data_IF_187815271274
#
_entry.id   IF_187815271274
#
_cell.length_a   1.000
_cell.length_b   1.000
_cell.length_c   1.000
_cell.angle_alpha   90.00
_cell.angle_beta   90.00
_cell.angle_gamma   90.00
#
_symmetry.space_group_name_H-M   'P 1'
#
loop_
_entity.id
_entity.type
_entity.pdbx_description
1 polymer ?
#
# COMPACT_ATOMS: atom_id res chain seq x y z
N UNK A 1 -1.78 4.59 -18.59
CA UNK A 1 -1.26 4.72 -17.12
C UNK A 1 -2.21 3.29 -16.84
N UNK A 2 -2.53 2.73 -17.22
CA UNK A 2 -3.71 1.19 -16.60
C UNK A 2 -2.88 -0.28 -16.53
N UNK A 3 -1.67 -0.19 -17.09
CA UNK A 3 -0.96 -1.69 -17.33
C UNK A 3 -0.44 -2.23 -16.08
N UNK A 4 0.10 -1.46 -14.99
CA UNK A 4 0.47 -1.42 -13.88
C UNK A 4 -0.53 -2.23 -12.76
N UNK A 5 -2.00 -1.73 -12.99
CA UNK A 5 -2.90 -2.69 -12.05
C UNK A 5 -2.97 -3.30 -12.27
N UNK A 6 -2.91 -4.15 -13.89
CA UNK A 6 -3.12 -5.60 -14.12
C UNK A 6 -2.32 -6.58 -13.48
N UNK A 7 -0.87 -6.22 -13.10
CA UNK A 7 0.05 -7.04 -12.41
C UNK A 7 -0.41 -7.26 -11.11
N UNK A 8 -1.00 -6.39 -10.48
CA UNK A 8 -1.17 -6.84 -9.04
C UNK A 8 -2.94 -7.22 -8.79
N UNK A 9 -3.65 -7.38 -10.31
CA UNK A 9 -4.85 -8.07 -10.20
C UNK A 9 -4.83 -9.58 -10.47
N UNK A 10 -3.41 -9.46 -10.97
CA UNK A 10 -3.04 -11.15 -11.35
C UNK A 10 -2.48 -11.85 -10.20
N UNK A 11 -2.32 -11.38 -9.32
CA UNK A 11 -1.83 -12.35 -8.13
C UNK A 11 -2.86 -12.24 -7.31
N UNK A 12 -4.45 -11.27 -7.20
CA UNK A 12 -5.19 -11.54 -6.74
C UNK A 12 -6.53 -12.89 -6.72
N UNK A 13 -6.44 -13.06 -8.05
CA UNK A 13 -6.90 -14.63 -7.81
C UNK A 13 -6.45 -15.82 -6.56
N UNK A 14 -5.59 -15.31 -5.83
CA UNK A 14 -5.65 -16.79 -4.89
C UNK A 14 -6.06 -15.70 -3.52
N UNK A 15 -5.99 -14.54 -3.56
CA UNK A 15 -6.65 -13.63 -2.36
C UNK A 15 -7.38 -14.23 -1.47
N UNK A 16 -8.45 -14.81 -2.03
CA UNK A 16 -9.70 -14.99 -1.68
C UNK A 16 -10.49 -16.40 -2.71
N UNK A 17 -10.14 -18.02 -2.44
CA UNK A 17 -10.30 -18.72 -3.21
C UNK A 17 -11.83 -18.67 -3.20
N UNK A 18 -12.78 -18.47 -2.42
CA UNK A 18 -14.35 -18.27 -2.63
C UNK A 18 -14.49 -17.29 -2.03
N UNK A 19 -16.17 -17.15 -1.86
CA UNK A 19 -16.87 -16.43 -0.78
C UNK A 19 -17.74 -15.27 -1.73
N UNK A 20 -17.29 -15.04 -3.17
CA UNK A 20 -17.67 -14.45 -3.82
C UNK A 20 -19.10 -14.95 -4.50
N UNK A 21 -20.04 -13.98 -5.59
CA UNK A 21 -20.91 -14.67 -6.27
C UNK A 21 -21.15 -15.51 -7.09
N UNK A 22 -19.75 -15.75 -7.36
CA UNK A 22 -19.33 -17.15 -8.23
C UNK A 22 -19.01 -17.88 -7.77
N UNK A 23 -18.66 -18.18 -7.01
CA UNK A 23 -18.61 -19.60 -5.82
C UNK A 23 -18.95 -19.16 -4.39
N UNK A 24 -20.48 -19.15 -4.09
CA UNK A 24 -20.87 -19.16 -3.00
C UNK A 24 -19.86 -20.19 -1.96
N UNK A 25 -19.77 -19.67 -0.47
CA UNK A 25 -19.15 -20.61 0.08
C UNK A 25 -20.22 -21.69 0.98
N UNK A 26 -20.07 -23.20 0.65
CA UNK A 26 -20.93 -24.12 1.50
C UNK A 26 -20.19 -24.50 3.08
N UNK A 27 -20.68 -24.75 3.70
CA UNK A 27 -20.13 -25.27 5.20
C UNK A 27 -18.67 -25.66 4.93
N UNK A 28 -18.51 -27.31 4.10
CA UNK A 28 -17.66 -27.15 3.93
C UNK A 28 -16.50 -26.54 3.32
N UNK A 29 -16.45 -25.78 2.60
CA UNK A 29 -15.66 -25.56 1.96
C UNK A 29 -15.34 -23.60 3.36
N UNK A 30 -16.21 -23.36 3.62
CA UNK A 30 -15.91 -22.40 4.98
C UNK A 30 -15.21 -23.06 6.20
N UNK A 31 -15.26 -24.45 6.51
CA UNK A 31 -14.57 -24.91 7.02
C UNK A 31 -12.72 -24.92 6.61
N UNK A 32 -12.77 -25.45 5.23
CA UNK A 32 -11.73 -25.24 4.58
C UNK A 32 -11.04 -23.68 4.70
N UNK A 33 -11.81 -23.11 4.88
CA UNK A 33 -11.22 -21.53 5.07
C UNK A 33 -11.30 -20.48 3.73
N UNK A 34 -12.05 -21.23 2.85
CA UNK A 34 -11.37 -21.05 1.37
C UNK A 34 -12.37 -19.64 1.11
N UNK A 35 -13.30 -19.08 2.31
CA UNK A 35 -13.37 -17.41 2.61
C UNK A 35 -12.34 -16.46 2.75
N UNK A 36 -11.49 -17.80 3.13
CA UNK A 36 -10.35 -16.49 4.40
C UNK A 36 -9.44 -15.94 3.23
N UNK A 37 -8.56 -14.89 3.87
CA UNK A 37 -7.77 -14.13 2.58
C UNK A 37 -6.31 -14.62 2.62
N UNK A 38 -5.78 -15.40 1.27
CA UNK A 38 -4.85 -16.26 1.09
C UNK A 38 -3.53 -15.26 0.19
N UNK A 39 -2.65 -15.32 1.10
CA UNK A 39 -1.99 -14.11 0.39
C UNK A 39 -0.02 -14.87 0.35
N UNK A 40 0.26 -14.70 -0.78
CA UNK A 40 2.02 -14.99 -0.91
C UNK A 40 3.17 -13.67 -0.42
N UNK A 41 3.12 -13.40 1.21
CA UNK A 41 3.89 -12.02 1.27
C UNK A 41 4.80 -11.49 0.92
N UNK A 42 5.81 -12.90 0.16
CA UNK A 42 7.37 -12.58 -0.21
C UNK A 42 6.98 -11.61 -1.21
N UNK A 43 6.10 -12.01 -2.57
CA UNK A 43 6.26 -11.79 -3.95
C UNK A 43 5.37 -10.12 -3.61
N UNK A 44 4.04 -10.32 -2.84
CA UNK A 44 3.32 -8.97 -2.79
C UNK A 44 4.40 -7.77 -2.07
N UNK A 45 5.50 -8.22 -1.29
CA UNK A 45 6.13 -7.23 -0.92
C UNK A 45 7.16 -6.95 -1.81
N UNK A 46 7.32 -7.71 -2.69
CA UNK A 46 8.33 -7.13 -4.06
C UNK A 46 7.78 -6.52 -5.06
N UNK A 47 6.74 -7.25 -5.10
CA UNK A 47 5.86 -6.05 -6.20
C UNK A 47 5.51 -4.89 -5.62
N UNK A 48 4.86 -4.39 -4.67
CA UNK A 48 4.52 -3.38 -3.53
C UNK A 48 6.05 -2.49 -3.87
N UNK A 49 6.70 -3.14 -3.35
CA UNK A 49 8.05 -2.43 -2.97
C UNK A 49 8.14 -1.33 -4.75
N UNK A 50 8.37 -1.94 -5.22
CA UNK A 50 8.93 -1.54 -7.14
C UNK A 50 7.76 -0.87 -7.08
N UNK A 51 6.72 -1.48 -7.43
CA UNK A 51 5.78 -0.37 -8.04
C UNK A 51 5.31 1.04 -7.40
N UNK A 52 4.73 1.16 -6.20
CA UNK A 52 4.89 2.21 -5.39
C UNK A 52 6.14 3.20 -5.08
N UNK A 53 7.23 2.26 -5.06
CA UNK A 53 8.81 3.37 -5.36
C UNK A 53 8.75 3.71 -7.12
N UNK A 54 8.62 3.44 -7.96
CA UNK A 54 8.22 3.41 -9.39
C UNK A 54 6.90 4.55 -9.66
N UNK A 55 6.07 4.39 -8.94
CA UNK A 55 5.02 5.29 -9.02
C UNK A 55 5.23 7.21 -8.56
N UNK A 56 6.23 6.78 -6.58
CA UNK A 56 6.77 8.12 -6.40
C UNK A 56 7.39 8.97 -7.52
N UNK A 57 8.43 8.10 -8.01
CA UNK A 57 9.48 8.91 -8.88
C UNK A 57 8.87 9.56 -10.29
N UNK A 58 7.92 8.44 -10.63
CA UNK A 58 6.97 9.03 -12.27
C UNK A 58 6.20 9.77 -11.70
N UNK A 59 5.31 10.32 -10.66
CA UNK A 59 4.68 11.26 -9.79
C UNK A 59 5.53 12.49 -9.99
N UNK A 60 6.76 12.61 -9.46
CA UNK A 60 7.62 13.67 -9.48
C UNK A 60 7.81 14.45 -10.86
N UNK A 61 8.61 13.02 -11.43
CA UNK A 61 9.08 13.97 -12.84
C UNK A 61 7.96 14.26 -13.60
N UNK A 62 6.55 13.85 -13.92
CA UNK A 62 4.81 13.97 -14.74
C UNK A 62 4.76 15.59 -13.73
N UNK A 63 4.96 15.97 -12.97
CA UNK A 63 5.09 17.01 -12.36
C UNK A 63 6.27 18.37 -12.31
N UNK A 64 7.09 17.63 -12.82
CA UNK A 64 8.05 18.92 -12.71
C UNK A 64 9.15 18.87 -11.80
N UNK A 65 9.14 17.70 -10.61
CA UNK A 65 9.38 18.45 -9.08
C UNK A 65 10.52 17.34 -8.87
N UNK A 66 11.25 17.81 -8.34
CA UNK A 66 12.11 16.86 -7.37
C UNK A 66 12.11 16.33 -6.47
N UNK A 67 13.07 15.55 -6.08
CA UNK A 67 12.97 14.92 -4.16
C UNK A 67 13.30 15.87 -3.52
N UNK A 68 13.86 16.86 -3.57
CA UNK A 68 14.08 17.69 -2.49
C UNK A 68 13.12 18.87 -2.76
N UNK A 69 12.03 18.80 -3.44
CA UNK A 69 10.91 19.28 -3.35
C UNK A 69 9.63 18.95 -2.20
N UNK A 70 9.83 17.57 -1.95
CA UNK A 70 9.29 16.64 -1.22
C UNK A 70 9.15 17.00 0.29
N UNK A 71 7.89 17.79 1.17
CA UNK A 71 8.21 17.84 2.16
C UNK A 71 8.18 16.75 3.47
N UNK A 72 6.65 16.07 2.63
CA UNK A 72 6.22 14.60 3.37
C UNK A 72 6.17 13.53 2.14
N UNK A 73 6.20 11.94 2.22
CA UNK A 73 6.52 11.15 2.04
C UNK A 73 5.02 10.26 2.92
N UNK A 74 4.29 10.30 2.04
CA UNK A 74 2.68 9.66 2.49
C UNK A 74 2.47 8.17 1.62
N UNK A 75 3.37 7.09 2.24
CA UNK A 75 2.73 5.50 1.70
C UNK A 75 1.53 5.23 1.86
N UNK A 76 1.21 4.42 1.18
CA UNK A 76 0.30 3.12 1.81
C UNK A 76 0.86 2.42 3.26
N UNK A 77 -0.12 2.64 3.90
CA UNK A 77 0.40 2.28 5.58
C UNK A 77 0.13 0.59 5.95
N UNK A 78 0.87 -0.19 5.21
CA UNK A 78 0.89 -1.53 4.95
C UNK A 78 1.44 -1.99 6.05
N UNK A 79 2.54 -1.99 6.44
CA UNK A 79 3.30 -2.79 7.58
C UNK A 79 4.79 -1.28 7.44
N UNK A 80 5.42 -1.63 8.66
CA UNK A 80 6.81 -0.77 8.51
C UNK A 80 7.72 -1.27 7.71
N UNK A 81 7.77 -2.44 7.90
CA UNK A 81 8.97 -2.71 6.34
C UNK A 81 9.03 -2.85 5.18
N UNK A 82 7.36 -2.78 4.70
CA UNK A 82 6.97 -1.65 3.48
C UNK A 82 7.22 -0.60 3.27
N UNK A 83 6.75 0.07 3.98
CA UNK A 83 7.25 1.92 4.15
C UNK A 83 8.94 1.70 3.91
N UNK A 84 9.50 1.23 4.85
CA UNK A 84 10.76 1.68 4.88
C UNK A 84 11.64 1.07 3.88
N UNK A 85 11.13 0.10 3.23
CA UNK A 85 11.70 -0.34 1.73
C UNK A 85 11.39 0.15 0.66
N UNK A 86 9.82 1.12 0.63
CA UNK A 86 9.23 1.76 -0.06
C UNK A 86 10.63 3.16 -0.11
N UNK A 87 10.49 3.77 0.88
CA UNK A 87 11.10 5.17 1.33
C UNK A 87 12.78 5.27 0.56
N UNK A 88 12.99 3.91 0.79
CA UNK A 88 14.25 3.70 0.92
C UNK A 88 14.79 3.62 -0.52
N UNK A 89 13.78 3.10 -1.27
CA UNK A 89 13.99 2.47 -2.87
C UNK A 89 13.84 4.10 -3.81
N UNK A 90 12.64 4.86 -3.40
CA UNK A 90 12.13 6.40 -3.51
C UNK A 90 13.50 7.37 -3.57
N UNK A 91 14.31 6.85 -2.36
CA UNK A 91 15.34 7.87 -2.06
C UNK A 91 14.72 9.22 -1.05
N UNK A 92 13.54 8.58 -0.33
CA UNK A 92 13.14 9.09 0.13
C UNK A 92 13.46 9.53 1.76
N UNK A 93 14.42 10.32 2.62
CA UNK A 93 14.41 10.02 4.52
C UNK A 93 13.47 9.66 4.64
N UNK A 94 13.84 8.86 5.67
CA UNK A 94 12.55 8.71 7.35
C UNK A 94 11.96 9.91 7.89
N UNK A 95 12.54 10.46 8.32
CA UNK A 95 11.87 11.62 8.76
C UNK A 95 11.03 12.49 8.09
N UNK A 96 11.04 12.26 6.58
CA UNK A 96 10.10 12.44 5.49
C UNK A 96 9.29 11.79 5.45
N UNK A 97 9.15 10.28 5.97
CA UNK A 97 7.87 9.67 5.92
C UNK A 97 6.80 9.93 7.55
N UNK A 98 5.46 9.82 7.03
CA UNK A 98 4.67 10.10 7.81
C UNK A 98 4.06 8.53 8.36
N UNK A 99 3.89 8.21 9.53
CA UNK A 99 3.68 7.06 9.66
C UNK A 99 2.47 6.41 10.88
N UNK A 100 1.32 6.23 10.33
CA UNK A 100 0.72 6.16 11.05
C UNK A 100 -0.12 4.68 11.41
N UNK A 101 0.51 3.74 10.64
CA UNK A 101 0.84 2.21 11.00
C UNK A 101 0.71 1.91 12.20
N UNK A 102 1.55 2.44 13.23
CA UNK A 102 1.71 1.69 14.51
C UNK A 102 0.35 2.17 15.56
N UNK A 103 -0.68 3.12 14.91
CA UNK A 103 -1.40 3.53 15.55
C UNK A 103 -3.07 3.14 15.37
N UNK A 104 -3.14 3.06 13.67
CA UNK A 104 -4.32 2.24 13.10
C UNK A 104 -4.23 0.85 12.71
N UNK A 105 -2.91 0.45 12.00
CA UNK A 105 -2.52 -0.71 11.86
C UNK A 105 -2.90 -0.60 9.98
N UNK A 106 -2.94 -1.78 9.42
CA UNK A 106 -3.33 -1.29 7.77
C UNK A 106 -5.27 -0.81 7.45
N UNK A 107 -5.33 -0.13 7.36
CA UNK A 107 -7.18 -0.28 7.33
C UNK A 107 -7.23 0.39 5.29
N UNK A 108 -6.54 -0.66 4.22
CA UNK A 108 -6.68 -0.43 3.09
C UNK A 108 -6.75 0.67 2.66
N UNK A 109 -7.51 0.78 1.98
CA UNK A 109 -7.71 2.17 1.22
C UNK A 109 -7.62 3.76 2.39
N UNK A 110 -8.12 3.01 3.01
CA UNK A 110 -7.95 4.88 4.41
C UNK A 110 -6.90 5.07 5.21
N UNK A 111 -5.59 4.16 4.53
CA UNK A 111 -4.33 4.63 5.46
C UNK A 111 -3.54 5.67 4.78
N UNK A 112 -3.58 6.03 3.72
CA UNK A 112 -3.23 7.08 2.73
C UNK A 112 -3.85 8.81 3.45
N UNK A 113 -5.73 8.54 3.40
CA UNK A 113 -5.85 9.88 3.60
C UNK A 113 -6.10 10.52 5.25
N UNK A 114 -6.40 8.82 5.99
CA UNK A 114 -5.87 9.20 7.36
C UNK A 114 -4.69 9.68 7.51
N UNK A 115 -3.50 9.43 6.96
CA UNK A 115 -1.91 9.80 7.50
C UNK A 115 -1.79 11.29 6.51
N UNK A 116 -2.97 11.88 5.47
CA UNK A 116 -3.07 12.70 5.03
C UNK A 116 -3.18 14.12 6.22
N UNK A 117 -4.49 13.43 6.42
CA UNK A 117 -5.04 14.39 7.59
C UNK A 117 -4.29 14.47 9.09
N UNK A 118 -3.42 13.77 9.68
CA UNK A 118 -2.57 13.61 11.05
C UNK A 118 -1.36 14.65 10.14
N UNK A 119 -0.91 14.28 9.12
CA UNK A 119 0.08 15.05 8.99
C UNK A 119 -0.37 16.95 8.18
N UNK A 120 -1.40 17.22 7.89
CA UNK A 120 -1.73 18.56 8.00
C UNK A 120 -2.04 19.36 9.47
N UNK A 121 -3.04 18.07 10.07
CA UNK A 121 -3.10 18.73 11.35
C UNK A 121 -1.72 18.88 12.53
N UNK A 122 -0.61 18.36 11.98
CA UNK A 122 0.92 18.39 12.70
C UNK A 122 1.33 19.71 12.26
N UNK A 123 0.91 19.76 10.83
CA UNK A 123 1.89 21.42 10.63
C UNK A 123 1.44 22.49 11.25
N UNK A 124 -0.28 22.57 11.00
CA UNK A 124 -1.09 23.49 11.84
C UNK A 124 -1.19 23.31 13.21
N UNK A 125 -0.76 23.00 13.99
CA UNK A 125 -0.57 22.78 15.46
C UNK A 125 0.88 23.61 15.54
N UNK A 126 0.39 24.74 16.45
CA UNK A 126 1.41 25.60 17.03
C UNK A 126 2.55 25.08 18.06
#
# INVERSE_FOLDING_TARGET
MFHSQRAAFRLAPELTPGGGSAMPLDAEQAAAGLGKIHMKGTEVFKVAVKTLSDFGVKALEANGLRKDDVHWFLPHQANLRIIESVAKYAGAPMEKVHLTVHKYGNMSSATAPVALVEAVERLLSP
#
